data_IF_429106328596
#
_entry.id   IF_429106328596
#
_cell.length_a   1.000
_cell.length_b   1.000
_cell.length_c   1.000
_cell.angle_alpha   90.00
_cell.angle_beta   90.00
_cell.angle_gamma   90.00
#
_symmetry.space_group_name_H-M   'P 1'
#
loop_
_entity.id
_entity.type
_entity.pdbx_description
1 polymer ?
#
# COMPACT_ATOMS: atom_id res chain seq x y z
N UNK A 1 -17.37 21.46 -57.15
CA UNK A 1 -18.27 21.98 -57.90
C UNK A 1 -18.63 23.54 -56.95
N UNK A 2 -18.95 24.72 -57.16
CA UNK A 2 -19.47 25.70 -55.94
C UNK A 2 -20.64 26.38 -56.01
N UNK A 3 -20.00 26.99 -55.23
CA UNK A 3 -21.17 28.61 -54.97
C UNK A 3 -21.26 29.11 -53.33
N UNK A 4 -20.55 29.86 -53.23
CA UNK A 4 -20.00 31.52 -53.38
C UNK A 4 -21.83 32.37 -52.39
N UNK A 5 -21.20 32.78 -51.81
CA UNK A 5 -21.90 34.67 -51.73
C UNK A 5 -23.01 34.85 -51.32
N UNK A 6 -23.08 35.62 -50.02
CA UNK A 6 -23.63 37.04 -49.85
C UNK A 6 -23.44 37.62 -49.26
N UNK A 7 -22.79 39.04 -49.30
CA UNK A 7 -22.78 40.36 -48.18
C UNK A 7 -23.54 40.65 -48.30
N UNK A 8 -24.17 41.08 -46.94
CA UNK A 8 -24.74 43.10 -47.00
C UNK A 8 -24.12 43.43 -45.64
N UNK A 9 -23.54 45.01 -46.08
CA UNK A 9 -22.83 46.03 -45.34
C UNK A 9 -24.18 46.84 -45.41
N UNK A 10 -24.23 47.16 -43.60
CA UNK A 10 -24.87 48.70 -43.36
C UNK A 10 -24.37 49.30 -42.80
N UNK A 11 -23.89 50.34 -43.12
CA UNK A 11 -22.93 51.48 -42.21
C UNK A 11 -24.08 52.80 -41.83
N UNK A 12 -24.33 53.25 -40.46
CA UNK A 12 -24.82 54.46 -40.39
C UNK A 12 -24.62 54.59 -38.40
N UNK A 13 -23.58 55.77 -38.39
CA UNK A 13 -23.59 56.95 -38.11
C UNK A 13 -23.47 56.91 -36.81
N UNK A 14 -22.28 57.98 -36.92
CA UNK A 14 -22.11 58.58 -35.70
C UNK A 14 -22.69 59.21 -34.56
N UNK A 15 -22.09 59.55 -33.26
CA UNK A 15 -22.87 60.48 -32.35
C UNK A 15 -21.72 60.43 -31.68
N UNK A 16 -21.48 61.64 -31.87
CA UNK A 16 -20.22 61.98 -30.36
C UNK A 16 -21.07 62.52 -29.16
N UNK A 17 -20.67 61.73 -27.85
CA UNK A 17 -20.70 62.37 -26.77
C UNK A 17 -19.48 62.35 -25.73
N UNK A 18 -19.35 63.43 -25.33
CA UNK A 18 -17.85 63.63 -24.95
C UNK A 18 -18.23 63.45 -23.45
N UNK A 19 -18.15 62.57 -22.06
CA UNK A 19 -17.98 62.59 -20.89
C UNK A 19 -17.14 62.33 -20.47
N UNK A 20 -16.68 63.07 -19.53
CA UNK A 20 -15.22 63.29 -18.83
C UNK A 20 -15.38 62.22 -17.72
N UNK A 21 -15.28 61.18 -17.40
CA UNK A 21 -14.67 60.01 -17.07
C UNK A 21 -13.00 59.71 -16.73
N UNK A 22 -13.26 60.41 -14.57
CA UNK A 22 -12.11 60.16 -14.50
C UNK A 22 -11.85 59.04 -14.33
N UNK A 23 -10.14 58.91 -14.69
CA UNK A 23 -9.24 57.59 -14.82
C UNK A 23 -8.89 57.85 -13.45
N UNK A 24 -9.99 56.71 -12.90
CA UNK A 24 -9.15 55.62 -11.58
C UNK A 24 -8.08 54.67 -11.86
N UNK A 25 -6.79 55.44 -11.53
CA UNK A 25 -5.95 54.15 -11.93
C UNK A 25 -6.19 53.00 -10.80
N UNK A 26 -5.73 51.75 -11.10
CA UNK A 26 -5.77 50.91 -9.99
C UNK A 26 -4.65 50.95 -9.17
N UNK A 27 -4.21 51.19 -7.99
CA UNK A 27 -3.30 51.33 -6.50
C UNK A 27 -3.13 50.09 -6.70
N UNK A 28 -1.94 49.41 -6.99
CA UNK A 28 -0.95 47.96 -7.02
C UNK A 28 -0.79 48.10 -5.36
N UNK A 29 -1.67 47.71 -5.04
CA UNK A 29 -1.54 47.25 -3.85
C UNK A 29 0.16 46.27 -3.80
N UNK A 30 1.11 47.24 -3.32
CA UNK A 30 2.17 46.60 -2.87
C UNK A 30 2.35 45.88 -2.09
N UNK A 31 2.26 43.74 -1.98
CA UNK A 31 2.53 43.07 -1.08
C UNK A 31 3.62 43.54 0.02
N UNK A 32 2.84 43.45 1.52
CA UNK A 32 3.51 43.73 2.70
C UNK A 32 4.95 43.07 2.29
N UNK A 33 6.17 43.50 2.48
CA UNK A 33 7.35 43.07 2.80
C UNK A 33 7.80 41.50 3.86
N UNK A 34 7.37 40.37 3.26
CA UNK A 34 7.74 39.15 4.11
C UNK A 34 8.67 39.68 5.77
N UNK A 35 8.07 38.74 6.59
CA UNK A 35 8.40 39.06 8.08
C UNK A 35 9.54 38.30 8.15
N UNK A 36 10.79 38.63 8.80
CA UNK A 36 12.03 38.20 9.21
C UNK A 36 12.14 37.75 10.35
N UNK A 37 12.83 36.43 10.52
CA UNK A 37 13.25 36.15 12.10
C UNK A 37 13.38 36.75 13.04
N UNK A 38 12.84 37.10 13.99
CA UNK A 38 13.33 38.13 14.88
C UNK A 38 13.04 39.31 15.10
N UNK A 39 11.94 39.91 14.30
CA UNK A 39 11.63 40.89 13.71
C UNK A 39 10.05 41.15 14.78
N UNK A 40 9.81 42.28 15.24
CA UNK A 40 8.85 41.89 16.66
C UNK A 40 7.80 42.15 15.31
N UNK A 41 6.15 41.04 16.46
CA UNK A 41 5.09 41.29 15.28
C UNK A 41 3.71 41.92 16.29
N UNK A 42 2.73 41.99 16.26
CA UNK A 42 1.63 42.43 16.90
C UNK A 42 0.81 41.63 17.66
N UNK A 43 0.28 42.20 18.63
CA UNK A 43 -0.62 40.90 19.60
C UNK A 43 -1.47 40.34 18.85
N UNK A 44 -2.24 41.31 17.59
CA UNK A 44 -3.34 40.95 16.52
C UNK A 44 -2.67 39.98 15.58
N UNK A 45 -1.79 39.46 15.30
CA UNK A 45 -0.67 38.84 14.96
C UNK A 45 -0.20 37.42 15.32
N UNK A 46 -0.37 37.86 16.60
CA UNK A 46 -0.28 35.96 17.05
C UNK A 46 -0.90 34.74 16.65
N UNK A 47 -0.02 33.85 16.50
CA UNK A 47 -0.61 32.66 16.06
C UNK A 47 -0.55 32.70 14.66
N UNK A 48 -0.57 33.94 13.51
CA UNK A 48 -0.42 34.31 12.31
C UNK A 48 0.72 33.76 11.46
N UNK A 49 0.98 33.61 10.64
CA UNK A 49 1.92 32.77 9.46
C UNK A 49 2.55 34.10 8.52
N UNK A 50 4.25 34.29 8.38
CA UNK A 50 4.60 34.81 7.01
C UNK A 50 5.25 34.22 6.55
N UNK A 51 5.23 33.36 5.74
CA UNK A 51 6.00 32.15 5.28
C UNK A 51 5.98 31.42 6.01
N UNK A 52 7.55 30.70 6.39
CA UNK A 52 7.42 29.85 7.58
C UNK A 52 8.00 29.84 8.97
N UNK A 53 7.47 31.45 9.03
CA UNK A 53 7.42 32.45 10.59
C UNK A 53 6.31 32.07 10.80
N UNK A 54 6.04 32.63 12.47
CA UNK A 54 5.07 32.37 13.03
C UNK A 54 5.21 33.78 14.32
N UNK A 55 3.73 34.26 14.47
CA UNK A 55 4.31 35.48 15.20
C UNK A 55 3.75 34.94 16.78
N UNK A 56 5.01 34.74 17.45
CA UNK A 56 4.61 34.25 19.31
C UNK A 56 5.21 35.21 19.64
N UNK A 57 3.86 34.89 21.23
CA UNK A 57 4.33 35.99 22.37
C UNK A 57 5.54 35.33 23.25
N UNK A 58 6.71 35.88 23.75
CA UNK A 58 7.50 35.52 24.97
C UNK A 58 7.43 35.87 26.14
N UNK A 59 7.00 35.14 26.90
CA UNK A 59 6.29 35.54 28.27
C UNK A 59 8.34 36.19 29.28
N UNK A 60 8.90 35.60 28.99
CA UNK A 60 10.65 36.07 29.47
C UNK A 60 11.05 37.23 29.28
N UNK A 61 10.71 37.66 27.78
CA UNK A 61 10.71 38.73 27.24
C UNK A 61 10.26 39.78 27.27
N UNK A 62 8.97 39.72 27.45
CA UNK A 62 7.23 40.10 26.81
C UNK A 62 6.91 40.62 25.53
N UNK A 63 7.57 40.20 24.95
CA UNK A 63 7.55 40.54 22.85
C UNK A 63 6.56 39.32 22.43
N UNK A 64 6.31 40.18 21.34
CA UNK A 64 5.94 39.17 20.40
C UNK A 64 6.73 39.69 19.10
N UNK A 65 7.33 37.98 18.28
CA UNK A 65 8.63 38.23 17.72
C UNK A 65 8.00 36.76 16.97
N UNK A 66 8.29 37.44 14.90
CA UNK A 66 7.97 36.02 14.67
C UNK A 66 9.40 35.29 14.62
N UNK A 67 8.95 34.25 14.65
CA UNK A 67 10.07 33.29 14.92
C UNK A 67 9.78 32.09 14.11
N UNK A 68 11.34 31.29 13.31
CA UNK A 68 11.10 30.22 12.61
C UNK A 68 10.02 29.10 13.40
N UNK A 69 9.24 28.13 12.66
CA UNK A 69 8.49 27.11 13.22
C UNK A 69 9.76 26.47 13.80
N UNK A 70 10.20 26.58 14.81
CA UNK A 70 11.37 25.68 15.69
C UNK A 70 10.93 24.41 14.68
N UNK A 71 12.01 23.83 14.00
CA UNK A 71 12.09 22.83 13.46
C UNK A 71 11.93 21.64 14.49
N UNK A 72 10.84 20.81 15.41
CA UNK A 72 10.83 20.14 16.00
C UNK A 72 12.05 19.09 16.18
N UNK A 73 12.85 19.72 17.12
CA UNK A 73 13.89 19.01 17.12
C UNK A 73 13.27 17.90 18.37
N UNK A 74 12.29 16.83 17.50
CA UNK A 74 12.04 15.78 18.79
C UNK A 74 12.97 15.01 18.83
N UNK A 75 13.41 14.73 20.25
CA UNK A 75 14.53 14.55 21.00
C UNK A 75 14.22 12.91 20.85
N UNK A 76 15.25 12.67 20.11
CA UNK A 76 14.99 10.97 19.55
C UNK A 76 15.75 10.35 20.59
N UNK A 77 15.28 10.81 21.66
CA UNK A 77 16.16 9.74 23.67
C UNK A 77 15.98 8.47 23.29
N UNK A 78 14.67 8.54 22.63
CA UNK A 78 13.82 6.97 23.30
C UNK A 78 13.59 6.53 21.80
N UNK A 79 14.13 6.58 20.83
CA UNK A 79 13.72 6.31 19.43
C UNK A 79 14.82 4.95 19.21
N UNK A 80 14.30 3.92 19.06
CA UNK A 80 15.42 2.59 18.29
C UNK A 80 16.65 2.33 18.16
N UNK A 81 17.73 1.96 17.53
CA UNK A 81 19.33 2.33 16.90
C UNK A 81 18.87 1.93 15.70
N UNK A 82 17.71 1.27 15.20
CA UNK A 82 17.48 0.33 13.99
C UNK A 82 16.01 0.15 13.92
N UNK A 83 14.94 0.12 12.67
CA UNK A 83 14.08 -0.29 12.02
C UNK A 83 13.94 -1.53 11.70
N UNK A 84 13.09 -2.95 11.73
CA UNK A 84 13.41 -3.61 10.76
C UNK A 84 11.76 -4.17 9.49
N UNK A 85 12.16 -3.57 8.67
CA UNK A 85 10.99 -4.31 7.80
C UNK A 85 10.83 -5.35 7.53
N UNK A 86 9.95 -5.76 7.53
CA UNK A 86 9.52 -7.56 7.30
C UNK A 86 8.42 -7.62 6.27
N UNK A 87 8.00 -8.51 5.47
CA UNK A 87 7.24 -9.54 5.03
C UNK A 87 6.72 -10.55 4.87
N UNK A 88 5.77 -11.27 4.99
CA UNK A 88 5.63 -12.62 4.50
C UNK A 88 6.37 -13.26 3.70
N UNK A 89 6.71 -14.20 3.44
CA UNK A 89 7.28 -14.67 2.26
C UNK A 89 6.68 -15.08 1.28
N UNK A 90 5.57 -13.95 0.07
CA UNK A 90 5.10 -14.43 -0.76
C UNK A 90 5.05 -14.85 -2.13
N UNK A 91 6.66 -14.90 -2.19
CA UNK A 91 7.30 -15.32 -3.21
C UNK A 91 8.69 -15.56 -2.98
N UNK A 92 9.79 -15.60 -3.84
CA UNK A 92 10.92 -15.77 -3.48
C UNK A 92 11.75 -14.74 -3.25
N UNK A 93 12.54 -15.06 -1.71
CA UNK A 93 13.10 -14.12 -0.56
C UNK A 93 14.00 -12.60 -1.65
N UNK A 94 14.73 -13.60 -2.41
CA UNK A 94 15.88 -12.56 -3.22
C UNK A 94 14.78 -11.46 -4.09
N UNK A 95 14.02 -11.97 -4.47
CA UNK A 95 13.24 -11.07 -5.43
C UNK A 95 12.68 -10.18 -4.39
N UNK A 96 12.20 -10.60 -3.40
CA UNK A 96 11.34 -9.72 -2.16
C UNK A 96 12.65 -8.43 -1.70
N UNK A 97 13.65 -9.06 -0.99
CA UNK A 97 14.45 -7.96 -0.32
C UNK A 97 15.10 -7.55 -1.58
N UNK A 98 14.69 -7.43 -3.47
CA UNK A 98 15.51 -6.39 -4.20
C UNK A 98 14.13 -4.99 -4.11
N UNK A 99 12.81 -5.49 -4.04
CA UNK A 99 11.73 -5.05 -4.12
C UNK A 99 11.44 -4.29 -3.32
N UNK A 100 11.63 -3.86 -1.73
CA UNK A 100 11.51 -3.49 -0.68
C UNK A 100 13.10 -2.70 -0.63
N UNK A 101 13.85 -2.64 -1.11
CA UNK A 101 14.78 -1.62 -1.02
C UNK A 101 14.86 -0.08 -1.01
N UNK A 102 13.78 0.16 -2.21
CA UNK A 102 13.72 1.32 -2.09
C UNK A 102 12.34 1.64 -1.00
N UNK A 103 11.66 0.96 -0.39
CA UNK A 103 10.98 1.36 0.60
C UNK A 103 11.64 1.50 1.85
N UNK A 104 12.60 0.49 2.56
CA UNK A 104 13.61 0.57 3.30
C UNK A 104 14.11 2.00 3.46
N UNK A 105 14.95 2.15 2.31
CA UNK A 105 15.72 3.63 1.89
C UNK A 105 14.75 4.84 2.42
N UNK A 106 13.93 4.95 1.67
CA UNK A 106 12.73 5.88 2.26
C UNK A 106 12.24 6.27 3.63
N UNK A 107 12.33 4.69 4.31
CA UNK A 107 11.98 4.94 5.33
C UNK A 107 13.39 5.37 6.66
N UNK A 108 14.48 4.93 5.91
CA UNK A 108 15.75 5.33 6.42
C UNK A 108 15.73 7.11 6.56
N UNK A 109 15.66 7.24 5.12
CA UNK A 109 15.68 9.13 5.08
C UNK A 109 14.94 9.44 5.75
N UNK A 110 13.74 9.37 6.06
CA UNK A 110 12.61 10.13 6.49
C UNK A 110 12.61 9.80 8.02
N UNK A 111 12.81 8.96 8.82
CA UNK A 111 13.32 8.77 10.16
C UNK A 111 14.44 9.23 10.81
N UNK A 112 15.72 8.95 9.35
CA UNK A 112 17.31 8.80 9.98
C UNK A 112 16.97 8.25 10.72
N UNK A 113 16.95 7.45 10.69
CA UNK A 113 16.98 5.31 11.83
C UNK A 113 17.50 4.81 10.85
N UNK A 114 18.44 3.67 10.80
CA UNK A 114 19.30 2.48 10.38
C UNK A 114 17.85 1.73 9.86
N UNK A 115 17.47 1.97 8.77
CA UNK A 115 16.48 0.33 8.56
C UNK A 115 17.02 -0.37 7.97
N UNK A 116 16.48 -1.66 7.98
CA UNK A 116 16.72 -3.58 7.08
C UNK A 116 15.69 -3.99 6.68
N UNK A 117 15.70 -4.98 5.61
CA UNK A 117 14.88 -5.58 5.23
C UNK A 117 14.95 -7.20 6.19
N UNK A 118 14.76 -7.70 6.60
CA UNK A 118 14.24 -9.25 7.11
C UNK A 118 13.30 -10.00 6.55
N UNK A 119 13.48 -10.71 5.82
CA UNK A 119 12.64 -12.55 5.48
C UNK A 119 13.02 -13.26 6.73
N UNK A 120 11.76 -14.16 6.75
CA UNK A 120 11.26 -15.41 7.32
C UNK A 120 11.48 -16.56 6.37
N UNK A 121 11.39 -17.95 6.66
CA UNK A 121 11.16 -19.07 5.90
C UNK A 121 9.74 -19.23 5.90
N UNK A 122 8.60 -18.51 6.32
CA UNK A 122 7.59 -19.11 7.00
C UNK A 122 6.92 -17.58 6.94
N UNK A 123 5.38 -18.03 6.81
CA UNK A 123 4.55 -16.59 7.26
C UNK A 123 4.54 -16.55 9.29
N UNK A 124 4.84 -18.10 9.65
CA UNK A 124 4.90 -18.09 10.82
C UNK A 124 5.77 -17.11 11.59
N UNK A 125 7.40 -17.34 11.13
CA UNK A 125 8.38 -16.46 11.37
C UNK A 125 8.18 -15.24 11.49
N UNK A 126 7.35 -15.29 10.36
CA UNK A 126 7.36 -13.47 10.46
C UNK A 126 6.41 -12.72 11.61
N UNK A 127 4.91 -13.51 11.58
CA UNK A 127 3.82 -13.26 12.81
C UNK A 127 4.77 -13.04 14.13
N UNK A 128 5.50 -14.00 14.39
CA UNK A 128 6.44 -14.47 15.67
C UNK A 128 7.96 -13.37 15.92
N UNK A 129 8.59 -12.71 14.80
CA UNK A 129 8.67 -12.01 14.49
C UNK A 129 8.62 -10.54 15.14
N UNK A 130 6.83 -10.14 14.16
CA UNK A 130 6.30 -8.93 15.08
C UNK A 130 6.31 -8.93 16.75
N UNK A 131 5.09 -10.44 16.71
CA UNK A 131 4.70 -10.74 18.29
C UNK A 131 6.18 -10.46 19.27
N UNK A 132 6.85 -10.80 19.22
CA UNK A 132 8.14 -10.75 20.04
C UNK A 132 9.13 -9.07 19.51
N UNK A 133 8.25 -7.95 19.19
CA UNK A 133 8.83 -7.03 18.79
C UNK A 133 10.39 -7.13 17.97
N UNK A 134 10.69 -8.08 17.74
CA UNK A 134 11.59 -8.07 16.40
C UNK A 134 11.86 -7.37 14.93
N UNK A 135 9.97 -7.09 14.35
CA UNK A 135 9.74 -6.37 13.12
C UNK A 135 9.22 -5.19 13.70
N UNK A 136 9.22 -3.84 13.44
CA UNK A 136 8.88 -2.93 13.33
C UNK A 136 7.52 -2.45 12.27
N UNK A 137 7.55 -2.80 11.38
CA UNK A 137 7.00 -2.63 9.69
C UNK A 137 6.61 -3.79 9.54
N UNK A 138 5.68 -4.47 8.90
CA UNK A 138 5.48 -5.69 8.68
C UNK A 138 4.23 -5.20 7.36
N UNK A 139 4.71 -6.19 6.25
CA UNK A 139 3.67 -6.08 5.08
C UNK A 139 3.40 -7.87 4.97
N UNK A 140 2.04 -7.71 5.33
CA UNK A 140 1.06 -8.91 5.75
C UNK A 140 0.01 -9.46 4.48
N UNK A 141 -0.28 -10.46 4.58
CA UNK A 141 -1.40 -10.63 3.70
C UNK A 141 -2.84 -10.57 4.93
N UNK A 142 -3.83 -10.51 4.55
CA UNK A 142 -5.08 -10.08 5.25
C UNK A 142 -4.80 -11.34 6.92
N UNK A 143 -4.69 -12.39 6.36
CA UNK A 143 -5.17 -13.69 7.33
C UNK A 143 -3.78 -13.35 8.43
N UNK A 144 -2.76 -13.39 8.04
CA UNK A 144 -1.31 -13.11 8.60
C UNK A 144 -1.64 -12.31 9.73
N UNK A 145 -2.28 -10.99 9.25
CA UNK A 145 -1.88 -9.93 10.15
C UNK A 145 -3.52 -9.73 11.29
N UNK A 146 -4.30 -10.83 10.76
CA UNK A 146 -5.45 -11.04 11.89
C UNK A 146 -5.04 -12.09 12.79
N UNK A 147 -3.93 -12.95 12.24
CA UNK A 147 -3.14 -13.89 13.23
C UNK A 147 -2.43 -13.35 14.05
N UNK A 148 -1.75 -12.57 13.62
CA UNK A 148 -0.71 -11.62 14.55
C UNK A 148 -1.23 -10.69 15.62
N UNK A 149 -2.73 -10.16 14.91
CA UNK A 149 -3.26 -9.60 16.28
C UNK A 149 -3.51 -10.40 17.25
N UNK A 150 -4.66 -12.09 16.87
CA UNK A 150 -4.76 -12.39 17.96
C UNK A 150 -3.57 -13.32 18.75
N UNK A 151 -2.34 -13.54 17.91
CA UNK A 151 -1.17 -14.02 18.93
C UNK A 151 -0.47 -12.58 19.94
N UNK A 152 -1.59 -11.39 20.06
CA UNK A 152 -1.40 -10.62 20.97
C UNK A 152 0.08 -9.44 20.19
N UNK A 153 0.23 -9.59 18.80
CA UNK A 153 0.98 -8.13 18.32
C UNK A 153 0.35 -6.74 18.52
N UNK A 154 1.41 -6.00 19.25
CA UNK A 154 1.00 -4.81 19.33
C UNK A 154 0.92 -3.75 18.15
N UNK A 155 0.42 -4.14 16.96
CA UNK A 155 0.21 -3.48 15.98
C UNK A 155 -0.92 -2.85 15.39
N UNK A 156 -0.71 -1.84 14.15
CA UNK A 156 -1.85 -1.11 13.61
C UNK A 156 -1.57 -1.49 12.19
N UNK A 157 -3.14 -1.58 11.76
CA UNK A 157 -2.95 -1.81 10.12
C UNK A 157 -3.04 0.18 9.41
N UNK A 158 -1.62 0.30 8.98
CA UNK A 158 -1.50 2.21 8.78
C UNK A 158 -2.01 2.14 7.41
N UNK A 159 -1.84 1.37 6.71
CA UNK A 159 -2.43 1.51 5.06
C UNK A 159 -2.85 0.32 4.50
N UNK A 160 -3.56 0.21 3.20
CA UNK A 160 -3.80 -1.02 2.38
C UNK A 160 -3.20 -0.85 0.95
N UNK A 161 -2.70 -1.64 0.44
CA UNK A 161 -1.72 -1.70 -0.90
C UNK A 161 -3.10 -1.38 -1.84
N UNK A 162 -2.70 -0.61 -2.97
CA UNK A 162 -4.23 -0.01 -3.93
C UNK A 162 -3.30 0.26 -5.21
N UNK A 163 -3.81 -0.48 -6.75
CA UNK A 163 -3.21 -0.44 -7.78
C UNK A 163 -3.07 0.75 -8.53
N UNK A 164 -3.84 1.94 -7.99
CA UNK A 164 -3.82 2.76 -8.49
C UNK A 164 -3.76 4.35 -7.80
N UNK A 165 -3.24 5.33 -8.23
CA UNK A 165 -3.31 6.69 -7.15
C UNK A 165 -5.11 6.67 -6.60
N UNK A 166 -5.83 6.72 -7.78
CA UNK A 166 -7.23 7.01 -7.27
C UNK A 166 -8.55 5.65 -6.88
N UNK A 167 -7.98 4.78 -6.79
CA UNK A 167 -8.07 3.34 -5.85
C UNK A 167 -8.38 3.88 -4.39
N UNK A 168 -9.61 4.04 -4.29
CA UNK A 168 -9.86 4.19 -2.66
C UNK A 168 -9.82 3.00 -1.61
N UNK A 169 -10.04 1.52 -2.08
CA UNK A 169 -10.13 0.47 -1.08
C UNK A 169 -10.16 -0.71 -2.29
N UNK A 170 -8.51 -1.27 -2.18
CA UNK A 170 -8.03 -2.27 -3.12
C UNK A 170 -8.54 -3.52 -2.76
N UNK A 171 -9.17 -4.38 -3.68
CA UNK A 171 -9.87 -6.00 -3.38
C UNK A 171 -8.68 -6.78 -4.67
N UNK A 172 -8.59 -7.86 -4.04
CA UNK A 172 -7.86 -9.02 -4.55
C UNK A 172 -8.22 -10.73 -4.66
N UNK A 173 -7.72 -11.13 -5.41
CA UNK A 173 -8.89 -12.64 -5.55
C UNK A 173 -8.04 -13.77 -5.30
N UNK A 174 -8.29 -14.77 -5.11
CA UNK A 174 -8.07 -16.39 -4.80
C UNK A 174 -7.84 -17.08 -5.81
N UNK A 175 -7.29 -17.70 -6.74
CA UNK A 175 -7.73 -18.45 -7.86
C UNK A 175 -7.00 -19.47 -7.48
N UNK A 176 -7.56 -20.73 -8.11
CA UNK A 176 -7.54 -22.67 -8.26
C UNK A 176 -6.71 -22.35 -9.57
N UNK A 177 -5.66 -22.67 -10.33
CA UNK A 177 -4.83 -23.04 -11.33
C UNK A 177 -4.52 -24.32 -11.54
N UNK A 178 -4.82 -25.28 -12.76
CA UNK A 178 -4.62 -25.95 -13.14
C UNK A 178 -3.98 -26.31 -14.41
N UNK A 179 -3.13 -27.33 -15.18
CA UNK A 179 -2.61 -27.27 -16.42
C UNK A 179 -3.73 -26.80 -17.20
N UNK A 180 -3.89 -26.40 -18.41
CA UNK A 180 -4.70 -26.60 -19.32
C UNK A 180 -5.29 -27.34 -19.84
N UNK A 181 -3.87 -28.50 -19.99
CA UNK A 181 -3.95 -29.66 -20.41
C UNK A 181 -4.28 -31.24 -19.28
N UNK A 182 -4.67 -30.68 -18.11
CA UNK A 182 -5.01 -31.38 -17.32
C UNK A 182 -6.85 -31.75 -17.12
N UNK A 183 -7.54 -32.87 -18.25
CA UNK A 183 -8.56 -32.67 -18.38
C UNK A 183 -9.73 -32.89 -16.98
N UNK A 184 -9.51 -33.67 -16.14
CA UNK A 184 -9.77 -34.22 -14.82
C UNK A 184 -9.77 -32.97 -13.50
N UNK A 185 -9.62 -31.96 -13.82
CA UNK A 185 -9.48 -30.58 -12.99
C UNK A 185 -10.08 -29.32 -13.60
N UNK A 186 -12.05 -29.35 -13.63
CA UNK A 186 -12.47 -28.31 -14.31
C UNK A 186 -13.19 -27.32 -13.43
N UNK A 187 -13.22 -27.53 -12.19
CA UNK A 187 -14.23 -27.43 -11.05
C UNK A 187 -13.39 -27.55 -9.81
N UNK A 188 -13.98 -26.55 -8.54
CA UNK A 188 -13.53 -26.53 -7.01
C UNK A 188 -13.21 -27.81 -6.41
N UNK A 189 -14.42 -28.16 -6.94
CA UNK A 189 -14.55 -30.01 -6.42
C UNK A 189 -13.92 -31.26 -7.15
N UNK A 190 -13.27 -30.88 -8.10
CA UNK A 190 -12.51 -32.07 -8.95
C UNK A 190 -11.31 -32.21 -8.18
N UNK A 191 -11.21 -31.42 -7.20
CA UNK A 191 -9.77 -31.66 -6.08
C UNK A 191 -9.94 -32.91 -5.32
N UNK A 192 -10.81 -33.46 -5.56
CA UNK A 192 -10.79 -34.78 -4.53
C UNK A 192 -10.03 -36.09 -5.33
N UNK A 193 -9.04 -36.00 -4.05
CA UNK A 193 -8.05 -37.54 -4.30
C UNK A 193 -7.03 -37.09 -5.08
N UNK A 194 -6.95 -35.51 -5.47
CA UNK A 194 -5.44 -34.83 -6.05
C UNK A 194 -4.65 -34.35 -5.23
N UNK A 195 -3.04 -33.75 -5.48
CA UNK A 195 -2.18 -33.48 -5.09
C UNK A 195 -2.61 -31.69 -5.48
N UNK A 196 -3.40 -31.14 -4.20
CA UNK A 196 -3.07 -29.71 -3.92
C UNK A 196 -2.60 -28.72 -4.18
N UNK A 197 -1.66 -27.77 -4.58
CA UNK A 197 -0.55 -26.83 -3.72
C UNK A 197 -1.49 -25.71 -3.06
N UNK A 198 -1.29 -25.45 -1.72
CA UNK A 198 -1.36 -24.16 -1.17
C UNK A 198 0.10 -23.93 -0.90
N UNK A 199 -0.23 -22.34 -0.20
CA UNK A 199 1.14 -21.43 -0.17
C UNK A 199 1.55 -21.95 1.09
N UNK A 200 0.85 -21.17 2.37
CA UNK A 200 1.56 -21.18 3.66
C UNK A 200 0.03 -21.30 4.35
N UNK A 201 -0.03 -21.71 5.60
CA UNK A 201 -1.19 -22.16 6.29
C UNK A 201 -1.36 -20.91 7.13
N UNK A 202 -0.54 -19.93 6.86
CA UNK A 202 -1.19 -18.51 7.31
C UNK A 202 -1.58 -17.69 6.27
N UNK A 203 -1.53 -17.93 4.68
CA UNK A 203 -1.67 -17.11 3.63
C UNK A 203 -3.49 -17.30 3.40
N UNK A 204 -3.45 -16.20 2.94
CA UNK A 204 -5.36 -15.66 2.74
C UNK A 204 -5.88 -16.10 1.67
N UNK A 205 -5.02 -15.77 0.47
CA UNK A 205 -5.46 -16.34 -0.82
C UNK A 205 -4.89 -17.86 -0.90
N UNK A 206 -3.89 -17.96 -0.14
CA UNK A 206 -2.94 -19.46 -0.96
C UNK A 206 -3.94 -20.38 0.51
N UNK A 207 -4.64 -20.09 1.38
CA UNK A 207 -5.07 -21.05 2.21
C UNK A 207 -6.52 -20.76 2.71
N UNK A 208 -6.68 -19.60 3.53
CA UNK A 208 -7.68 -19.33 4.17
C UNK A 208 -8.99 -19.07 3.41
N UNK A 209 -8.99 -18.49 2.21
CA UNK A 209 -9.96 -18.56 1.34
C UNK A 209 -10.55 -19.80 0.47
N UNK A 210 -9.56 -20.17 -0.08
CA UNK A 210 -9.25 -21.49 -0.58
C UNK A 210 -9.82 -22.88 0.39
N UNK A 211 -9.47 -22.93 1.87
CA UNK A 211 -10.37 -24.16 2.73
C UNK A 211 -11.80 -23.55 2.79
N UNK A 212 -12.36 -21.99 2.90
CA UNK A 212 -13.61 -21.57 3.00
C UNK A 212 -14.26 -22.24 1.76
N UNK A 213 -13.87 -22.19 0.28
CA UNK A 213 -14.04 -22.55 -0.79
C UNK A 213 -14.49 -23.87 -0.99
N UNK A 214 -13.45 -25.20 -0.51
CA UNK A 214 -13.50 -26.31 -0.87
C UNK A 214 -14.86 -26.74 0.91
N UNK A 215 -14.83 -26.31 1.97
CA UNK A 215 -15.67 -26.51 2.58
C UNK A 215 -17.13 -25.99 2.15
N UNK A 216 -17.69 -24.65 1.63
CA UNK A 216 -18.64 -24.78 1.12
C UNK A 216 -19.01 -25.73 -0.21
N UNK A 217 -18.46 -26.15 -0.74
CA UNK A 217 -18.66 -27.32 -1.53
C UNK A 217 -18.55 -28.58 -1.16
N UNK A 218 -19.02 -28.60 0.34
CA UNK A 218 -18.60 -30.04 1.32
C UNK A 218 -17.45 -30.89 1.52
N UNK A 219 -16.08 -30.25 0.80
CA UNK A 219 -14.79 -30.87 0.70
C UNK A 219 -14.21 -30.72 1.83
N UNK A 220 -13.87 -32.30 2.76
CA UNK A 220 -12.73 -31.94 3.84
C UNK A 220 -11.28 -32.32 3.36
N UNK A 221 -10.93 -31.61 4.42
CA UNK A 221 -8.89 -31.93 4.05
C UNK A 221 -8.94 -33.22 3.97
N UNK A 222 -9.36 -34.10 4.57
CA UNK A 222 -8.77 -35.09 3.95
C UNK A 222 -9.12 -36.26 2.95
N UNK A 223 -10.03 -35.12 2.16
CA UNK A 223 -10.35 -35.35 0.69
C UNK A 223 -9.48 -35.36 -0.62
N UNK A 224 -8.04 -34.45 -0.36
CA UNK A 224 -7.25 -33.89 -1.36
C UNK A 224 -6.16 -34.35 -0.43
N UNK A 225 -4.75 -34.17 -1.28
CA UNK A 225 -3.66 -34.10 -0.73
C UNK A 225 -2.87 -32.50 -0.68
N UNK A 226 -2.82 -31.99 0.60
CA UNK A 226 -2.23 -30.70 0.79
C UNK A 226 -0.88 -30.63 0.48
N UNK A 227 -0.19 -29.60 -0.25
CA UNK A 227 0.98 -29.48 -0.51
C UNK A 227 1.18 -28.46 -0.35
N UNK A 228 2.34 -27.61 1.01
CA UNK A 228 2.64 -26.71 1.24
C UNK A 228 3.93 -26.00 0.08
N UNK A 229 3.41 -25.32 -0.64
CA UNK A 229 4.55 -25.17 -1.76
C UNK A 229 5.51 -23.75 -0.91
N UNK A 230 5.11 -23.10 0.08
CA UNK A 230 5.93 -22.13 0.48
C UNK A 230 6.16 -20.94 -0.13
N UNK A 231 5.48 -20.59 -1.00
CA UNK A 231 5.19 -19.04 -1.86
C UNK A 231 4.37 -19.06 -3.21
N UNK A 232 3.54 -18.22 -3.39
CA UNK A 232 2.58 -18.24 -4.70
C UNK A 232 3.35 -18.28 -6.00
N UNK A 233 3.96 -18.10 -6.06
CA UNK A 233 5.02 -18.46 -7.24
C UNK A 233 5.51 -19.83 -7.31
N UNK A 234 5.72 -20.67 -6.22
CA UNK A 234 5.79 -22.11 -6.01
C UNK A 234 4.95 -22.82 -6.16
N UNK A 235 3.53 -22.35 -5.46
CA UNK A 235 2.68 -23.26 -5.90
C UNK A 235 1.92 -23.06 -7.37
N UNK A 236 2.18 -22.05 -8.19
CA UNK A 236 1.90 -22.38 -9.87
C UNK A 236 3.27 -22.99 -10.37
N UNK A 237 4.71 -22.73 -9.81
CA UNK A 237 5.71 -23.53 -10.78
C UNK A 237 5.57 -25.00 -10.49
N UNK A 238 4.93 -25.53 -8.79
CA UNK A 238 4.66 -26.98 -8.30
C UNK A 238 3.66 -27.50 -9.61
N UNK A 239 2.38 -26.55 -9.70
CA UNK A 239 1.48 -27.11 -10.81
C UNK A 239 2.16 -27.17 -12.26
N UNK A 240 3.00 -26.72 -12.99
CA UNK A 240 3.61 -26.01 -13.58
C UNK A 240 4.65 -27.63 -13.97
N UNK A 241 5.01 -27.90 -12.83
CA UNK A 241 6.16 -29.06 -12.95
C UNK A 241 5.09 -30.19 -13.04
N UNK A 242 4.09 -30.39 -12.47
CA UNK A 242 2.98 -31.51 -12.16
C UNK A 242 3.30 -32.12 -10.72
N UNK A 243 3.96 -31.83 -9.90
CA UNK A 243 3.57 -32.02 -8.58
C UNK A 243 2.73 -31.95 -7.98
N UNK A 244 1.58 -30.80 -8.04
CA UNK A 244 0.27 -30.37 -7.95
C UNK A 244 -0.59 -31.11 -9.24
N UNK A 245 -1.33 -31.32 -9.12
CA UNK A 245 -2.63 -31.45 -9.81
C UNK A 245 -3.30 -29.90 -10.18
N UNK A 246 -3.08 -29.66 -9.38
CA UNK A 246 -3.63 -27.44 -9.15
C UNK A 246 -3.20 -27.18 -8.00
N UNK A 247 -2.95 -25.71 -7.91
CA UNK A 247 -2.87 -25.22 -7.00
C UNK A 247 -3.31 -23.91 -6.40
N UNK A 248 -3.68 -23.04 -5.78
CA UNK A 248 -4.06 -22.10 -5.16
C UNK A 248 -2.88 -20.64 -5.40
N UNK A 249 -3.12 -19.11 -5.68
CA UNK A 249 -2.15 -18.28 -5.74
C UNK A 249 -3.53 -17.02 -5.93
N UNK A 250 -3.06 -15.75 -6.02
CA UNK A 250 -3.54 -14.69 -5.91
C UNK A 250 -3.24 -14.33 -7.26
N UNK A 251 -4.28 -13.65 -7.83
CA UNK A 251 -4.58 -13.47 -9.15
C UNK A 251 -3.15 -12.17 -9.67
N UNK A 252 -2.57 -11.29 -9.15
CA UNK A 252 -1.68 -10.35 -9.92
C UNK A 252 -0.09 -11.64 -10.36
N UNK A 253 -0.27 -12.36 -8.91
CA UNK A 253 0.38 -13.34 -9.31
C UNK A 253 1.09 -13.94 -10.63
N UNK A 254 -0.41 -14.74 -10.76
CA UNK A 254 -0.77 -15.08 -11.73
C UNK A 254 -1.01 -14.32 -13.16
N UNK A 255 -1.72 -13.51 -13.26
CA UNK A 255 -2.18 -12.80 -14.02
C UNK A 255 -0.87 -11.83 -14.31
N UNK A 256 -0.39 -11.22 -13.84
CA UNK A 256 1.27 -10.43 -13.79
C UNK A 256 2.42 -10.64 -14.00
N UNK A 257 2.83 -11.17 -12.78
CA UNK A 257 4.03 -11.02 -11.90
C UNK A 257 4.70 -12.92 -12.53
N UNK A 258 4.35 -13.59 -12.91
CA UNK A 258 5.15 -15.03 -13.54
C UNK A 258 5.06 -14.68 -14.46
N UNK A 259 3.89 -14.57 -15.64
CA UNK A 259 3.98 -13.86 -17.02
C UNK A 259 4.95 -13.01 -17.45
N UNK A 260 4.99 -11.88 -16.97
CA UNK A 260 5.73 -10.92 -17.05
C UNK A 260 7.72 -11.61 -16.68
N UNK A 261 7.53 -12.07 -15.92
CA UNK A 261 9.10 -12.76 -15.45
C UNK A 261 9.47 -13.98 -16.17
N UNK A 262 8.53 -14.37 -17.19
CA UNK A 262 9.01 -15.57 -18.12
C UNK A 262 8.96 -16.42 -17.42
N UNK A 263 8.16 -16.74 -15.85
CA UNK A 263 8.38 -17.78 -15.54
C UNK A 263 7.47 -18.75 -15.49
N UNK A 264 6.20 -18.56 -16.56
CA UNK A 264 4.68 -19.05 -17.20
C UNK A 264 4.30 -18.45 -18.35
N UNK A 265 3.73 -19.24 -19.37
CA UNK A 265 2.68 -18.73 -20.01
C UNK A 265 1.65 -19.01 -19.25
N UNK A 266 1.07 -18.20 -18.97
CA UNK A 266 -0.56 -18.11 -18.55
C UNK A 266 -1.46 -19.32 -19.22
N UNK A 267 -1.39 -18.81 -21.02
CA UNK A 267 -2.21 -20.11 -21.64
C UNK A 267 -2.18 -21.13 -21.74
N UNK A 268 -1.01 -21.88 -20.81
CA UNK A 268 -0.82 -23.19 -20.56
C UNK A 268 -1.60 -24.24 -19.48
N UNK A 269 -2.33 -22.84 -19.08
CA UNK A 269 -3.15 -23.33 -17.74
C UNK A 269 -4.37 -22.66 -18.18
N UNK A 270 -5.34 -22.80 -17.12
CA UNK A 270 -6.84 -22.11 -16.58
C UNK A 270 -7.00 -22.02 -15.59
N UNK A 271 -7.98 -20.75 -15.36
CA UNK A 271 -8.59 -20.65 -13.69
C UNK A 271 -9.85 -21.32 -13.74
N UNK A 272 -9.48 -22.20 -12.81
CA UNK A 272 -10.97 -22.58 -12.42
C UNK A 272 -11.79 -23.17 -11.60
N UNK A 273 -11.68 -22.13 -10.48
CA UNK A 273 -11.80 -21.15 -9.23
C UNK A 273 -11.57 -19.63 -8.96
N UNK A 274 -12.44 -19.43 -8.50
CA UNK A 274 -11.95 -17.77 -7.93
C UNK A 274 -12.91 -17.29 -6.97
N UNK A 275 -11.81 -17.03 -5.92
CA UNK A 275 -12.95 -16.27 -4.57
C UNK A 275 -13.55 -15.42 -4.67
N UNK A 276 -14.18 -14.69 -3.85
CA UNK A 276 -14.65 -13.88 -3.63
C UNK A 276 -13.68 -12.52 -3.25
N UNK A 277 -13.91 -11.71 -3.38
CA UNK A 277 -12.86 -10.09 -2.77
C UNK A 277 -12.54 -10.49 -1.64
N UNK A 278 -11.19 -10.16 -1.39
CA UNK A 278 -10.30 -10.11 -0.29
C UNK A 278 -9.53 -8.88 -0.15
N UNK A 279 -9.35 -7.84 1.07
CA UNK A 279 -8.82 -7.01 1.06
C UNK A 279 -8.18 -6.55 0.84
N UNK A 280 -7.19 -6.03 0.46
CA UNK A 280 -6.02 -5.80 0.24
C UNK A 280 -4.64 -5.92 1.15
N UNK A 281 -3.58 -6.14 1.50
CA UNK A 281 -2.51 -7.06 2.07
C UNK A 281 -2.72 -5.22 2.91
N UNK A 282 -2.16 -5.48 4.24
CA UNK A 282 -1.86 -4.43 4.80
C UNK A 282 -0.15 -4.49 5.21
N UNK A 283 0.11 -2.95 5.26
CA UNK A 283 0.99 -2.29 6.13
C UNK A 283 0.80 -2.00 7.35
N UNK A 284 1.71 -3.35 8.46
CA UNK A 284 1.34 -2.58 9.81
C UNK A 284 2.13 -2.44 10.68
N UNK A 285 2.34 -1.69 11.61
CA UNK A 285 3.44 -0.65 12.39
C UNK A 285 3.09 -1.28 13.70
N UNK A 286 4.12 -1.07 14.43
CA UNK A 286 4.17 -1.61 16.28
C UNK A 286 3.95 -0.21 17.12
N UNK A 287 2.96 -0.38 17.82
CA UNK A 287 2.49 0.32 18.62
C UNK A 287 2.87 1.34 19.43
N UNK A 288 3.87 0.25 19.86
CA UNK A 288 4.59 0.36 20.67
C UNK A 288 6.36 1.50 20.18
N UNK A 289 6.23 1.77 19.39
CA UNK A 289 7.61 2.45 19.10
C UNK A 289 6.85 4.40 19.65
N UNK A 290 7.77 5.06 19.71
CA UNK A 290 7.60 6.54 19.99
C UNK A 290 6.72 6.99 19.36
N UNK A 291 5.96 8.05 20.15
CA UNK A 291 4.43 8.29 19.03
C UNK A 291 4.79 9.01 17.81
N UNK A 292 6.05 10.14 18.05
CA UNK A 292 6.51 11.03 17.21
C UNK A 292 7.21 10.25 16.05
N UNK A 293 8.11 8.88 16.22
CA UNK A 293 8.20 8.07 15.19
C UNK A 293 7.09 7.49 14.51
N UNK A 294 6.30 6.81 15.29
CA UNK A 294 5.04 6.43 14.55
C UNK A 294 4.17 7.20 13.50
N UNK A 295 3.95 8.46 14.16
CA UNK A 295 3.69 9.32 12.85
C UNK A 295 4.28 9.40 11.79
N UNK A 296 5.90 9.75 12.01
CA UNK A 296 7.06 9.82 10.79
C UNK A 296 6.64 8.73 10.23
N UNK A 297 6.49 7.48 10.16
CA UNK A 297 6.37 5.79 9.63
C UNK A 297 5.35 6.07 8.74
N UNK A 298 4.40 6.41 9.57
CA UNK A 298 2.81 6.43 9.03
C UNK A 298 2.72 7.37 8.47
N UNK A 299 3.04 8.83 8.27
CA UNK A 299 2.73 9.65 7.04
C UNK A 299 3.87 9.18 5.55
N UNK A 300 4.59 8.52 6.20
CA UNK A 300 5.93 8.20 4.77
C UNK A 300 5.47 7.29 4.04
N UNK A 301 4.52 6.34 4.84
CA UNK A 301 3.86 5.14 4.34
C UNK A 301 2.98 5.60 3.41
N UNK A 302 1.84 6.70 4.04
CA UNK A 302 0.94 7.00 3.20
C UNK A 302 0.95 8.23 2.14
N UNK A 303 2.18 9.02 2.44
CA UNK A 303 2.09 9.95 1.12
C UNK A 303 3.49 9.37 0.24
N UNK A 304 4.24 8.75 0.38
CA UNK A 304 5.65 8.77 -0.02
C UNK A 304 6.11 7.64 -0.35
N UNK A 305 5.27 6.45 0.35
CA UNK A 305 5.51 4.91 -0.27
C UNK A 305 4.40 4.72 -1.77
N UNK A 306 4.35 5.14 -2.67
CA UNK A 306 3.97 5.30 -3.97
C UNK A 306 4.87 5.50 -5.43
N UNK A 307 4.10 4.86 -6.48
CA UNK A 307 5.14 5.19 -7.51
C UNK A 307 5.24 7.05 -7.83
N UNK A 308 4.71 7.33 -8.17
CA UNK A 308 4.32 9.20 -7.98
C UNK A 308 5.79 9.68 -7.53
N UNK A 309 5.49 9.38 -6.01
CA UNK A 309 6.30 9.75 -4.69
C UNK A 309 7.93 9.28 -5.68
N UNK A 310 8.33 7.95 -5.83
CA UNK A 310 9.50 7.22 -6.14
C UNK A 310 10.26 7.65 -7.14
N UNK A 311 9.31 8.37 -8.53
CA UNK A 311 9.68 8.99 -9.38
C UNK A 311 10.20 10.54 -9.20
N UNK A 312 9.51 10.88 -8.20
CA UNK A 312 9.82 12.32 -8.20
C UNK A 312 10.53 12.45 -6.90
N UNK A 313 11.54 11.08 -6.25
CA UNK A 313 12.45 11.01 -5.86
C UNK A 313 13.92 10.39 -6.58
N UNK A 314 13.64 10.15 -7.62
CA UNK A 314 14.49 9.24 -8.90
C UNK A 314 14.95 8.51 -8.37
N UNK A 315 13.74 7.78 -7.83
CA UNK A 315 14.40 5.86 -6.88
C UNK A 315 13.79 5.43 -8.61
N UNK A 316 12.49 5.77 -9.41
CA UNK A 316 12.30 5.28 -10.13
C UNK A 316 12.24 6.40 -11.88
N UNK A 317 12.30 5.20 -12.63
CA UNK A 317 12.25 6.61 -14.24
C UNK A 317 11.00 7.17 -14.79
N UNK A 318 10.24 6.00 -14.45
CA UNK A 318 8.54 6.43 -14.71
C UNK A 318 7.75 5.34 -13.83
N UNK A 319 6.47 5.50 -13.82
CA UNK A 319 5.54 4.67 -13.29
C UNK A 319 5.33 3.49 -13.54
N UNK A 320 5.32 3.70 -14.78
CA UNK A 320 4.97 2.05 -15.33
C UNK A 320 5.72 0.82 -15.34
N UNK A 321 7.10 1.48 -15.02
CA UNK A 321 8.54 0.68 -14.39
C UNK A 321 8.33 0.39 -13.23
N UNK A 322 8.12 0.97 -12.32
CA UNK A 322 8.27 1.28 -10.97
C UNK A 322 7.74 0.51 -10.08
N UNK A 323 8.20 -0.50 -9.37
CA UNK A 323 8.29 -1.13 -7.98
C UNK A 323 8.28 -0.28 -6.65
N UNK A 324 6.93 -0.67 -6.15
CA UNK A 324 6.59 0.36 -4.81
C UNK A 324 7.36 -0.94 -3.87
N UNK A 325 6.57 -1.95 -3.76
CA UNK A 325 7.10 -3.36 -3.01
C UNK A 325 6.00 -4.58 -4.21
N UNK A 326 5.23 -4.59 -4.73
CA UNK A 326 4.76 -5.58 -5.41
C UNK A 326 4.34 -4.91 -7.09
N UNK A 327 4.25 -5.73 -8.04
CA UNK A 327 4.57 -4.69 -9.23
C UNK A 327 2.92 -3.98 -9.97
N UNK A 328 1.80 -4.93 -9.05
CA UNK A 328 0.84 -4.38 -9.03
C UNK A 328 0.45 -3.14 -8.70
N UNK A 329 1.16 -2.97 -7.41
CA UNK A 329 1.34 -2.05 -6.24
C UNK A 329 1.47 -0.12 -6.38
N UNK A 330 0.27 0.36 -6.92
CA UNK A 330 0.86 1.81 -6.61
C UNK A 330 1.46 2.49 -5.50
N UNK A 331 0.39 2.72 -4.49
CA UNK A 331 0.95 2.69 -3.74
C UNK A 331 -0.03 2.29 -2.03
N UNK A 332 -0.19 2.76 -1.24
CA UNK A 332 -0.50 2.39 -0.01
C UNK A 332 -2.13 3.94 0.53
N UNK A 333 -3.11 3.34 1.27
CA UNK A 333 -4.52 4.42 1.30
C UNK A 333 -4.67 3.45 2.46
N UNK A 334 -4.57 4.82 3.73
CA UNK A 334 -4.66 4.19 5.18
C UNK A 334 -6.68 3.54 5.16
N UNK A 335 -6.12 2.25 6.21
CA UNK A 335 -7.19 1.54 6.61
C UNK A 335 -6.98 1.59 8.02
N UNK A 336 -8.19 1.02 8.79
CA UNK A 336 -8.53 0.32 10.04
C UNK A 336 -8.17 -0.97 10.07
N UNK A 337 -8.53 -1.18 11.47
CA UNK A 337 -8.07 -2.87 11.86
C UNK A 337 -9.67 -3.55 11.27
N UNK A 338 -10.93 -2.69 11.26
CA UNK A 338 -12.19 -3.26 11.13
C UNK A 338 -12.04 -3.76 9.60
N UNK A 339 -10.86 -3.26 8.75
CA UNK A 339 -11.09 -3.56 7.18
C UNK A 339 -10.81 -4.93 7.02
N UNK A 340 -10.40 -5.85 8.01
CA UNK A 340 -10.29 -7.01 8.09
C UNK A 340 -11.33 -8.04 8.59
N UNK A 341 -12.51 -7.29 8.96
CA UNK A 341 -13.72 -8.42 9.78
C UNK A 341 -14.02 -9.17 9.29
N UNK A 342 -14.51 -9.25 7.37
CA UNK A 342 -14.79 -10.47 6.96
C UNK A 342 -13.71 -11.50 6.71
N UNK A 343 -12.47 -11.11 7.06
CA UNK A 343 -11.06 -12.03 6.87
C UNK A 343 -11.26 -12.83 8.14
N UNK A 344 -12.05 -12.28 9.32
CA UNK A 344 -12.23 -12.92 11.05
C UNK A 344 -13.17 -14.06 10.75
N UNK A 345 -14.38 -13.34 9.93
CA UNK A 345 -15.23 -14.26 10.07
C UNK A 345 -15.05 -15.37 8.72
N UNK A 346 -14.70 -15.36 7.94
CA UNK A 346 -13.92 -16.66 7.42
C UNK A 346 -12.83 -17.11 7.69
N UNK A 347 -12.17 -16.71 8.48
CA UNK A 347 -11.51 -18.10 9.37
C UNK A 347 -12.38 -18.64 10.05
N UNK A 348 -13.38 -18.14 11.12
CA UNK A 348 -14.29 -18.64 11.94
C UNK A 348 -15.41 -19.67 11.46
N UNK A 349 -15.52 -19.25 10.03
CA UNK A 349 -16.36 -20.27 9.12
C UNK A 349 -15.35 -21.58 9.09
N UNK A 350 -14.61 -21.60 8.62
CA UNK A 350 -13.23 -22.36 8.61
C UNK A 350 -13.35 -23.43 9.90
N UNK A 351 -13.71 -23.20 11.12
CA UNK A 351 -13.12 -23.58 12.14
C UNK A 351 -12.34 -24.10 12.62
N UNK A 352 -11.30 -23.46 11.70
CA UNK A 352 -9.96 -24.04 12.21
C UNK A 352 -9.53 -23.24 13.44
N UNK A 353 -8.32 -24.08 14.31
CA UNK A 353 -8.13 -23.83 15.19
C UNK A 353 -7.00 -22.72 15.16
N UNK A 354 -6.94 -22.25 14.06
CA UNK A 354 -5.70 -21.23 14.33
C UNK A 354 -6.49 -19.93 14.36
N UNK A 355 -8.29 -19.93 14.15
CA UNK A 355 -8.80 -18.89 14.38
C UNK A 355 -9.37 -18.32 15.66
N UNK A 356 -8.30 -19.02 16.76
CA UNK A 356 -9.11 -19.07 18.08
C UNK A 356 -7.98 -18.44 19.05
#
# INVERSE_FOLDING_TARGET
>A
MPRQLLLRRIRRVVAIAALLGSVATPVLAQAAPAAKAGESCSKSQVNKKSGSLTCTYSAKTKNYTWVAAAASTTSKKNWPSKLVVAAVPSENVATMTLRYKNFVDVIQKETGVPTTFISATDYAGVIEAQVAGRADIVFYGPFSYVLAKARGAKIEAIGASVPTATTAQGYYLSYLVSKKSNTSINALKDVKGKNVCFVDAASTSGFLYPTAGLLKEGIQSTEYSSVFAGGHDKSVLAVQAGTCDAGFVYDDMFDILLPQRGLINAADFKVVWKSGQIPNSPMAVRKDLPSDLFEIIKKTILEKINKTSFVSMGLCTNEATCNVIEDATWGFKSVTDARYDDVRQVCEATKSSRCR
#
